data_IF_167085019369
#
_entry.id   IF_167085019369
#
_cell.length_a   1.000
_cell.length_b   1.000
_cell.length_c   1.000
_cell.angle_alpha   90.00
_cell.angle_beta   90.00
_cell.angle_gamma   90.00
#
_symmetry.space_group_name_H-M   'P 1'
#
loop_
_entity.id
_entity.type
_entity.pdbx_description
1 polymer ?
#
# COMPACT_ATOMS: atom_id res chain seq x y z
N UNK A 1 -7.56 -14.61 18.23
CA UNK A 1 -7.15 -13.29 18.14
C UNK A 1 -7.84 -12.60 18.96
N UNK A 2 -7.46 -11.99 19.93
CA UNK A 2 -8.20 -11.21 20.78
C UNK A 2 -8.82 -10.05 20.23
N UNK A 3 -10.27 -10.15 20.45
CA UNK A 3 -11.24 -9.30 19.79
C UNK A 3 -11.57 -8.09 20.79
N UNK A 4 -10.73 -6.82 20.57
CA UNK A 4 -11.05 -5.86 21.66
C UNK A 4 -12.47 -5.67 21.58
N UNK A 5 -13.51 -5.87 22.19
CA UNK A 5 -14.94 -5.52 22.56
C UNK A 5 -14.50 -3.73 22.82
N UNK A 6 -15.31 -3.03 22.45
CA UNK A 6 -15.41 -1.80 22.92
C UNK A 6 -17.07 -1.29 22.85
N UNK A 7 -17.46 -0.75 24.29
CA UNK A 7 -18.91 0.18 23.86
C UNK A 7 -18.66 1.53 23.53
N UNK A 8 -19.55 1.97 22.81
CA UNK A 8 -19.78 3.18 22.64
C UNK A 8 -21.56 3.30 22.10
N UNK A 9 -21.44 4.62 22.49
CA UNK A 9 -23.08 5.88 22.60
C UNK A 9 -23.61 5.60 21.42
N UNK A 10 -24.59 4.51 20.83
CA UNK A 10 -25.12 5.08 19.46
C UNK A 10 -26.35 6.03 19.70
N UNK A 11 -26.23 6.71 18.68
CA UNK A 11 -26.65 8.06 17.90
C UNK A 11 -27.61 8.33 17.04
N UNK A 12 -29.12 9.20 16.71
CA UNK A 12 -29.66 9.02 15.84
C UNK A 12 -28.95 9.09 14.53
N UNK A 13 -27.30 9.82 14.56
CA UNK A 13 -26.36 10.00 13.42
C UNK A 13 -25.60 8.97 13.42
N UNK A 14 -25.91 7.78 13.51
CA UNK A 14 -25.09 6.41 13.92
C UNK A 14 -23.77 6.18 15.52
N UNK A 15 -22.62 5.89 15.07
CA UNK A 15 -22.06 5.76 15.66
C UNK A 15 -20.63 6.23 15.34
N UNK A 16 -20.06 6.84 16.49
CA UNK A 16 -18.54 7.51 16.50
C UNK A 16 -17.83 6.83 17.23
N UNK A 17 -16.49 6.26 16.49
CA UNK A 17 -15.10 5.93 17.18
C UNK A 17 -14.02 6.86 16.65
N UNK A 18 -13.43 7.77 17.75
CA UNK A 18 -12.96 9.23 17.23
C UNK A 18 -12.89 9.75 16.26
N UNK A 19 -12.95 10.10 15.08
CA UNK A 19 -13.32 11.06 13.41
C UNK A 19 -14.07 10.39 13.39
N UNK A 20 -14.10 8.77 13.19
CA UNK A 20 -15.12 8.11 12.24
C UNK A 20 -16.02 7.80 12.41
N UNK A 21 -17.17 8.33 11.73
CA UNK A 21 -18.26 8.34 11.82
C UNK A 21 -18.72 7.08 11.12
N UNK A 22 -19.52 5.85 11.71
CA UNK A 22 -20.25 4.88 11.05
C UNK A 22 -21.68 4.93 10.78
N UNK A 23 -22.36 4.22 10.01
CA UNK A 23 -23.70 4.74 9.93
C UNK A 23 -23.95 3.66 8.76
N UNK A 24 -25.30 2.79 8.88
CA UNK A 24 -26.12 2.05 7.74
C UNK A 24 -26.96 2.19 8.29
N UNK A 25 -28.07 0.75 7.17
CA UNK A 25 -29.55 1.35 8.04
C UNK A 25 -29.69 0.41 8.60
N UNK A 26 -28.94 -0.87 9.14
CA UNK A 26 -28.95 -1.85 10.08
C UNK A 26 -29.11 -0.89 11.48
N UNK A 27 -27.64 0.06 11.93
CA UNK A 27 -27.80 1.31 12.99
C UNK A 27 -28.76 1.88 12.79
N UNK A 28 -29.24 2.30 11.95
CA UNK A 28 -30.21 3.29 11.93
C UNK A 28 -31.44 2.54 12.52
N UNK A 29 -32.40 1.55 12.11
CA UNK A 29 -33.15 0.40 12.49
C UNK A 29 -32.62 0.15 13.96
N UNK A 30 -31.50 -0.18 14.80
CA UNK A 30 -31.03 -0.44 15.80
C UNK A 30 -31.39 0.84 17.06
N UNK A 31 -30.98 1.83 16.54
CA UNK A 31 -31.35 3.27 16.99
C UNK A 31 -33.04 3.61 17.29
N UNK A 32 -34.01 3.50 15.88
CA UNK A 32 -34.92 3.48 16.38
C UNK A 32 -35.88 2.34 17.30
N UNK A 33 -35.46 1.47 17.69
CA UNK A 33 -35.55 0.17 18.68
C UNK A 33 -35.21 0.38 20.31
N UNK A 34 -33.84 0.59 20.14
CA UNK A 34 -33.51 0.59 21.67
C UNK A 34 -32.75 2.46 22.17
N UNK A 35 -33.37 2.86 21.12
CA UNK A 35 -32.61 4.31 21.37
C UNK A 35 -31.29 4.87 21.52
N UNK A 36 -31.24 5.67 22.24
CA UNK A 36 -29.96 6.18 22.74
C UNK A 36 -29.17 5.05 24.00
N UNK A 37 -28.51 4.09 23.20
CA UNK A 37 -27.99 3.02 24.28
C UNK A 37 -26.25 2.93 24.27
N UNK A 38 -25.71 1.99 24.53
CA UNK A 38 -24.41 1.84 24.70
C UNK A 38 -24.39 0.35 24.09
N UNK A 39 -23.55 0.16 22.91
CA UNK A 39 -23.54 -0.68 22.13
C UNK A 39 -21.96 -1.36 22.25
N UNK A 40 -22.08 -2.87 21.99
CA UNK A 40 -20.65 -3.23 21.81
C UNK A 40 -20.21 -3.43 20.38
N UNK A 41 -19.24 -3.03 19.91
CA UNK A 41 -18.32 -2.42 18.35
C UNK A 41 -17.36 -3.69 18.85
N UNK A 42 -17.10 -4.52 17.78
CA UNK A 42 -15.54 -4.66 17.18
C UNK A 42 -14.72 -4.41 16.33
N UNK A 43 -13.92 -4.21 16.52
CA UNK A 43 -13.03 -3.32 15.42
C UNK A 43 -12.46 -4.30 14.93
N UNK A 44 -12.09 -4.03 13.39
CA UNK A 44 -10.68 -4.89 12.76
C UNK A 44 -9.78 -3.79 12.70
N UNK A 45 -8.05 -4.74 13.31
CA UNK A 45 -7.55 -3.45 13.15
C UNK A 45 -6.35 -3.66 11.49
N UNK A 46 -6.98 -4.24 10.77
CA UNK A 46 -6.14 -4.53 9.81
C UNK A 46 -6.56 -3.42 8.48
N UNK A 47 -8.48 -3.01 8.79
CA UNK A 47 -9.14 -1.98 7.94
C UNK A 47 -10.53 -1.13 8.97
N UNK A 48 -9.99 0.14 9.19
CA UNK A 48 -10.70 0.61 9.68
C UNK A 48 -12.53 1.08 9.46
N UNK A 49 -12.35 0.91 8.44
CA UNK A 49 -13.47 1.25 7.22
C UNK A 49 -14.42 0.39 7.94
N UNK A 50 -14.62 -0.31 7.83
CA UNK A 50 -15.49 -1.28 8.62
C UNK A 50 -15.49 -1.30 10.54
N UNK A 51 -16.85 -1.95 10.70
CA UNK A 51 -16.68 -2.21 12.58
C UNK A 51 -17.62 -3.82 12.09
N UNK A 52 -17.80 -4.44 12.98
CA UNK A 52 -19.15 -5.16 13.42
C UNK A 52 -19.18 -4.97 15.27
N UNK A 53 -20.81 -4.02 14.95
CA UNK A 53 -21.99 -3.83 16.05
C UNK A 53 -22.82 -5.27 16.29
N UNK A 54 -22.52 -5.69 17.49
CA UNK A 54 -23.34 -6.51 18.37
C UNK A 54 -24.62 -6.36 18.74
N UNK A 55 -25.78 -6.30 18.27
CA UNK A 55 -27.06 -6.29 18.65
C UNK A 55 -27.07 -6.34 20.00
N UNK A 56 -28.09 -5.71 20.73
CA UNK A 56 -28.14 -6.07 22.40
C UNK A 56 -29.85 -6.97 22.57
N UNK A 57 -30.21 -7.09 21.29
CA UNK A 57 -31.60 -7.87 21.35
C UNK A 57 -31.35 -9.57 21.14
N UNK A 58 -30.86 -9.75 19.74
CA UNK A 58 -30.35 -10.96 18.98
C UNK A 58 -29.21 -10.99 19.20
N UNK A 59 -27.84 -10.77 20.12
CA UNK A 59 -26.39 -10.68 20.19
C UNK A 59 -25.81 -11.36 18.96
N UNK A 60 -26.53 -10.89 17.49
CA UNK A 60 -25.78 -11.29 15.98
C UNK A 60 -25.09 -9.88 15.87
N UNK A 61 -23.61 -10.39 15.44
CA UNK A 61 -23.12 -8.82 14.68
C UNK A 61 -23.14 -8.73 13.88
N UNK A 62 -23.43 -7.70 13.48
CA UNK A 62 -23.82 -7.26 11.71
C UNK A 62 -22.65 -5.95 11.30
N UNK A 63 -22.48 -5.90 10.31
CA UNK A 63 -21.15 -5.09 9.70
C UNK A 63 -21.87 -3.60 9.29
N UNK A 64 -20.99 -2.94 9.80
CA UNK A 64 -21.00 -1.60 9.85
C UNK A 64 -20.19 -0.50 8.94
N UNK A 65 -20.26 0.21 7.81
CA UNK A 65 -19.57 0.98 7.11
C UNK A 65 -19.36 2.22 7.62
N UNK A 66 -18.48 3.18 7.06
CA UNK A 66 -18.26 4.40 7.38
C UNK A 66 -19.68 5.41 6.69
N UNK A 67 -19.76 6.42 7.50
CA UNK A 67 -21.15 7.41 6.89
C UNK A 67 -20.36 8.05 5.60
N UNK A 68 -21.17 8.32 5.00
CA UNK A 68 -21.34 9.13 3.39
C UNK A 68 -19.12 9.92 3.61
N UNK A 69 -19.37 11.11 4.32
CA UNK A 69 -17.87 11.69 4.30
C UNK A 69 -16.61 11.00 4.77
N UNK A 70 -16.64 10.26 5.68
CA UNK A 70 -15.41 9.67 6.25
C UNK A 70 -15.01 8.56 4.92
N UNK A 71 -16.31 8.05 4.50
CA UNK A 71 -16.09 6.53 3.74
C UNK A 71 -15.70 7.14 2.57
N UNK A 72 -15.30 8.18 1.86
CA UNK A 72 -15.70 8.40 0.98
C UNK A 72 -13.78 9.62 0.75
N UNK A 73 -13.77 10.15 1.93
CA UNK A 73 -12.42 10.61 1.98
C UNK A 73 -11.30 9.50 1.95
N UNK A 74 -11.66 8.46 2.62
CA UNK A 74 -10.52 7.06 3.06
C UNK A 74 -10.65 6.44 1.17
N UNK A 75 -11.82 6.52 1.26
CA UNK A 75 -11.77 5.23 -0.83
C UNK A 75 -11.24 6.72 -1.64
N UNK A 76 -11.15 7.80 -1.80
CA UNK A 76 -10.62 8.71 -2.72
C UNK A 76 -8.80 9.66 -2.44
N UNK A 77 -8.84 8.67 -0.74
CA UNK A 77 -6.93 8.81 -0.65
C UNK A 77 -6.44 7.62 -0.75
N UNK A 78 -7.17 6.34 -0.39
CA UNK A 78 -6.47 4.80 -0.04
C UNK A 78 -7.12 3.99 -1.20
N UNK A 79 -7.97 4.33 -2.13
CA UNK A 79 -8.30 3.46 -3.13
C UNK A 79 -9.12 2.21 -2.80
N UNK A 80 -8.42 1.28 -2.76
CA UNK A 80 -9.01 -0.44 -2.24
C UNK A 80 -8.01 -0.77 -1.19
N UNK A 81 -7.03 0.03 -0.97
CA UNK A 81 -6.04 -0.76 0.39
C UNK A 81 -6.55 -0.39 1.52
N UNK A 82 -6.62 -1.22 2.25
CA UNK A 82 -6.79 -1.72 3.58
C UNK A 82 -6.57 -0.83 4.35
N UNK A 83 -6.89 0.34 5.27
CA UNK A 83 -6.53 1.17 6.26
C UNK A 83 -6.52 1.01 7.46
N UNK A 84 -5.03 0.05 7.97
CA UNK A 84 -4.90 -0.46 9.22
C UNK A 84 -5.23 0.70 10.68
N UNK A 85 -5.71 0.47 11.58
CA UNK A 85 -5.45 0.92 12.66
C UNK A 85 -4.74 1.72 13.29
N UNK A 86 -3.49 1.32 13.22
CA UNK A 86 -2.41 1.69 13.80
C UNK A 86 -1.65 3.11 12.75
N UNK A 87 -1.93 2.56 11.55
CA UNK A 87 -1.89 3.62 10.60
C UNK A 87 -2.59 5.16 10.24
N UNK A 88 -3.69 4.57 10.69
CA UNK A 88 -4.78 5.36 10.89
C UNK A 88 -4.74 6.64 11.87
N UNK A 89 -4.35 6.31 13.37
CA UNK A 89 -3.84 6.85 14.47
C UNK A 89 -3.03 7.85 14.47
N UNK A 90 -1.73 7.22 13.69
CA UNK A 90 -0.64 7.62 13.15
C UNK A 90 -0.98 8.89 12.30
N UNK A 91 -1.80 8.93 11.27
CA UNK A 91 -2.06 9.95 10.40
C UNK A 91 -3.27 11.18 10.93
N UNK A 92 -3.87 10.65 11.83
CA UNK A 92 -4.67 11.28 12.59
C UNK A 92 -3.46 12.38 13.79
N UNK A 93 -2.91 11.81 14.40
CA UNK A 93 -2.16 12.76 15.55
C UNK A 93 -1.01 13.25 14.35
N UNK A 94 -0.95 13.19 13.56
CA UNK A 94 -0.30 14.08 12.50
C UNK A 94 -0.53 14.93 12.31
N UNK A 95 -2.01 14.81 11.39
CA UNK A 95 -3.04 16.23 11.09
C UNK A 95 -3.27 16.92 12.22
N UNK A 96 -3.59 16.20 13.36
CA UNK A 96 -4.01 17.68 14.67
C UNK A 96 -2.68 18.66 14.71
N UNK A 97 -1.44 17.68 15.09
CA UNK A 97 -0.23 18.61 15.10
C UNK A 97 -0.38 20.09 14.33
N UNK A 98 -0.46 20.04 12.87
CA UNK A 98 -0.59 20.45 12.08
C UNK A 98 -1.62 21.71 11.25
N UNK A 99 -2.98 21.60 12.05
CA UNK A 99 -4.37 21.50 11.68
C UNK A 99 -5.03 22.14 13.05
N UNK A 100 -4.78 23.15 13.59
CA UNK A 100 -5.55 23.52 14.67
C UNK A 100 -7.35 23.67 14.87
N UNK A 101 -7.59 23.18 13.83
CA UNK A 101 -9.54 22.79 13.44
C UNK A 101 -9.67 21.80 13.80
N UNK A 102 -10.82 21.72 13.98
CA UNK A 102 -11.56 20.23 13.97
C UNK A 102 -11.62 18.97 12.66
N UNK A 103 -11.12 18.29 13.16
CA UNK A 103 -10.44 17.26 11.95
C UNK A 103 -12.47 16.90 10.76
N UNK A 104 -11.83 17.30 9.62
CA UNK A 104 -13.09 16.90 8.74
C UNK A 104 -12.35 15.69 8.04
N UNK A 105 -13.50 14.77 7.16
CA UNK A 105 -12.82 14.62 5.50
C UNK A 105 -12.16 15.05 4.70
N UNK A 106 -12.80 16.26 4.13
CA UNK A 106 -11.95 17.10 3.46
C UNK A 106 -10.84 17.58 3.76
N UNK A 107 -10.61 18.01 4.91
CA UNK A 107 -8.93 18.33 5.71
C UNK A 107 -7.92 17.33 5.08
N UNK A 108 -8.51 15.98 6.33
CA UNK A 108 -7.90 14.73 5.93
C UNK A 108 -7.64 14.54 4.55
N UNK A 109 -8.33 14.46 3.42
CA UNK A 109 -8.19 13.92 2.23
C UNK A 109 -7.18 14.79 1.41
N UNK A 110 -7.38 15.87 1.77
CA UNK A 110 -6.53 16.97 1.02
C UNK A 110 -5.01 16.90 1.85
N UNK A 111 -4.88 17.23 2.99
CA UNK A 111 -3.52 17.09 3.83
C UNK A 111 -2.66 15.61 4.22
N UNK A 112 -3.43 14.41 3.44
CA UNK A 112 -2.64 13.51 3.59
C UNK A 112 -2.49 12.33 2.01
N UNK A 113 -3.46 13.40 1.12
CA UNK A 113 -3.33 13.30 -0.52
C UNK A 113 -1.90 13.99 -0.81
N UNK A 114 -1.74 15.14 -0.23
CA UNK A 114 -0.44 15.61 -0.09
C UNK A 114 0.91 15.09 0.27
N UNK A 115 0.70 14.61 1.31
CA UNK A 115 1.87 14.11 2.65
C UNK A 115 2.33 12.82 1.47
N UNK A 116 1.05 12.09 1.22
CA UNK A 116 1.86 10.76 0.14
C UNK A 116 2.39 11.29 -1.07
N UNK A 117 2.24 12.32 -1.13
CA UNK A 117 2.82 12.60 -3.21
C UNK A 117 4.20 12.92 -2.46
N UNK A 118 4.40 13.29 -1.62
CA UNK A 118 6.15 13.82 -0.98
C UNK A 118 6.34 12.95 -0.83
N UNK A 119 5.93 12.11 -0.18
CA UNK A 119 6.69 10.35 0.36
C UNK A 119 6.91 10.25 -1.05
N UNK A 120 5.83 9.63 -1.86
CA UNK A 120 6.15 9.06 -2.90
C UNK A 120 7.54 9.73 -3.95
N UNK A 121 7.87 10.94 -4.22
CA UNK A 121 8.91 11.62 -4.78
C UNK A 121 9.86 11.32 -3.94
N UNK A 122 9.72 11.18 -2.73
CA UNK A 122 11.21 11.02 -1.36
C UNK A 122 11.59 9.63 -1.63
N UNK A 123 10.66 8.32 -1.79
CA UNK A 123 10.95 7.18 -2.04
C UNK A 123 11.33 6.96 -3.29
N UNK A 124 11.14 7.79 -4.74
CA UNK A 124 11.53 7.61 -5.64
C UNK A 124 12.94 7.71 -5.96
N UNK A 125 13.73 9.38 -5.39
CA UNK A 125 14.56 9.71 -5.43
C UNK A 125 15.58 8.58 -4.20
N UNK A 126 15.18 8.29 -3.26
CA UNK A 126 15.69 6.92 -2.66
C UNK A 126 16.13 5.45 -3.41
N UNK A 127 15.13 5.23 -3.87
CA UNK A 127 15.44 4.42 -5.09
C UNK A 127 16.17 4.19 -6.41
N UNK A 128 16.16 5.36 -6.81
CA UNK A 128 17.28 6.01 -7.57
C UNK A 128 18.47 6.16 -7.35
N UNK A 129 18.87 6.34 -6.05
CA UNK A 129 20.04 6.84 -5.18
C UNK A 129 20.96 5.19 -4.85
N UNK A 130 19.80 4.45 -4.98
CA UNK A 130 19.98 2.77 -4.72
C UNK A 130 20.31 2.21 -6.23
N UNK A 131 19.43 2.31 -6.62
CA UNK A 131 19.90 1.26 -8.30
C UNK A 131 21.18 2.49 -8.46
N UNK A 132 21.56 3.50 -8.76
CA UNK A 132 22.76 4.10 -9.40
C UNK A 132 23.66 3.16 -8.78
N UNK A 133 24.18 3.31 -7.26
CA UNK A 133 24.70 2.66 -6.50
C UNK A 133 25.12 1.06 -6.78
N UNK A 134 23.64 0.15 -7.32
CA UNK A 134 24.04 -1.36 -7.32
C UNK A 134 25.06 -0.99 -8.68
N UNK A 135 24.53 -0.14 -9.78
CA UNK A 135 25.10 0.13 -11.46
C UNK A 135 26.35 0.42 -11.03
N UNK A 136 27.16 1.41 -10.38
CA UNK A 136 28.36 1.69 -10.20
C UNK A 136 29.23 -0.13 -9.53
N UNK A 137 28.26 -0.71 -8.61
CA UNK A 137 29.36 -1.57 -8.01
C UNK A 137 28.99 -2.82 -9.11
N UNK A 138 27.69 -3.20 -10.14
CA UNK A 138 28.44 -4.54 -11.00
C UNK A 138 29.23 -3.79 -12.12
N UNK A 139 29.01 -2.51 -12.63
CA UNK A 139 30.49 -1.98 -13.10
C UNK A 139 31.65 -2.45 -12.52
N UNK A 140 32.10 -1.88 -11.43
CA UNK A 140 33.31 -2.23 -10.48
C UNK A 140 33.66 -3.45 -10.75
N UNK A 141 32.80 -4.60 -10.74
CA UNK A 141 32.96 -5.86 -10.75
C UNK A 141 33.59 -6.02 -12.05
N UNK A 142 32.57 -5.37 -12.64
CA UNK A 142 33.45 -5.99 -14.61
C UNK A 142 34.50 -5.60 -14.67
N UNK A 143 35.05 -4.18 -14.28
CA UNK A 143 36.01 -3.83 -14.49
C UNK A 143 37.76 -4.68 -13.98
N UNK A 144 37.01 -4.46 -12.50
CA UNK A 144 37.86 -5.49 -11.68
C UNK A 144 38.34 -7.40 -12.47
N UNK A 145 36.87 -7.88 -12.88
CA UNK A 145 36.55 -8.96 -14.15
C UNK A 145 37.96 -9.06 -15.62
N UNK A 146 37.73 -8.18 -15.44
CA UNK A 146 38.32 -7.45 -16.35
C UNK A 146 40.16 -7.27 -16.40
N UNK A 147 40.79 -6.76 -15.71
CA UNK A 147 41.71 -6.46 -15.30
C UNK A 147 42.72 -7.67 -14.48
N UNK A 148 41.67 -8.58 -13.79
CA UNK A 148 42.27 -9.59 -13.93
C UNK A 148 42.30 -10.84 -14.99
N UNK A 149 41.38 -10.71 -16.02
CA UNK A 149 42.19 -11.53 -17.21
C UNK A 149 42.94 -10.79 -17.55
N UNK A 150 43.40 -9.49 -17.82
CA UNK A 150 44.32 -8.65 -18.42
C UNK A 150 45.85 -9.24 -17.77
N UNK A 151 45.53 -9.56 -16.53
CA UNK A 151 46.92 -9.96 -15.56
C UNK A 151 47.32 -11.60 -15.82
N UNK A 152 46.21 -12.17 -16.00
CA UNK A 152 46.38 -13.80 -16.67
C UNK A 152 46.97 -13.87 -18.22
N UNK A 153 46.79 -13.09 -19.29
CA UNK A 153 47.01 -12.63 -20.82
C UNK A 153 48.43 -12.34 -20.16
N UNK A 154 48.81 -11.09 -19.07
CA UNK A 154 50.35 -10.29 -18.83
C UNK A 154 51.39 -12.00 -18.06
N UNK A 155 50.88 -12.89 -18.04
CA UNK A 155 52.05 -13.97 -17.13
C UNK A 155 52.09 -14.80 -17.89
N UNK A 156 51.71 -15.02 -19.41
CA UNK A 156 51.68 -16.18 -20.30
C UNK A 156 52.78 -15.83 -21.48
N UNK A 157 52.84 -14.66 -21.14
CA UNK A 157 53.89 -13.64 -22.16
C UNK A 157 56.14 -13.89 -21.82
N UNK A 158 56.14 -14.54 -21.16
CA UNK A 158 57.61 -14.64 -20.99
C UNK A 158 58.05 -16.15 -21.53
N UNK A 159 57.23 -16.59 -22.30
CA UNK A 159 57.75 -17.63 -23.41
C UNK A 159 57.51 -17.56 -24.89
N UNK A 160 58.25 -17.63 -25.89
CA UNK A 160 57.97 -17.46 -27.24
C UNK A 160 57.14 -16.10 -27.64
N UNK A 161 58.48 -15.51 -28.65
CA UNK A 161 58.65 -14.98 -30.08
C UNK A 161 57.72 -14.45 -30.42
N UNK A 162 57.56 -13.13 -31.15
CA UNK A 162 57.28 -12.31 -31.80
C UNK A 162 56.35 -12.65 -32.53
N UNK A 163 55.22 -12.54 -33.07
CA UNK A 163 54.53 -12.45 -34.26
C UNK A 163 53.29 -11.36 -34.43
N UNK A 164 53.32 -10.43 -35.03
CA UNK A 164 52.98 -9.22 -34.78
C UNK A 164 50.92 -9.42 -35.45
N UNK A 165 49.96 -9.88 -34.23
CA UNK A 165 48.74 -10.18 -34.48
C UNK A 165 48.49 -8.08 -34.82
N UNK A 166 48.14 -8.35 -35.87
CA UNK A 166 47.30 -6.82 -36.09
C UNK A 166 45.91 -6.85 -35.81
N UNK A 167 45.89 -6.22 -34.92
CA UNK A 167 44.28 -5.65 -34.36
C UNK A 167 43.44 -4.75 -34.99
N UNK A 168 42.81 -5.18 -35.60
CA UNK A 168 41.84 -4.17 -36.86
C UNK A 168 41.12 -3.35 -35.74
N UNK A 169 41.56 -2.49 -34.91
CA UNK A 169 40.45 -1.67 -34.17
C UNK A 169 39.49 -1.22 -35.34
N UNK A 170 38.33 -1.36 -35.57
CA UNK A 170 37.20 -0.94 -36.55
C UNK A 170 36.09 -0.73 -35.74
N UNK A 171 36.17 0.40 -34.92
CA UNK A 171 35.30 1.13 -34.69
C UNK A 171 33.33 0.41 -34.32
N UNK A 172 33.54 -0.06 -33.02
CA UNK A 172 32.40 0.11 -32.43
C UNK A 172 31.82 1.35 -31.86
N UNK A 173 30.97 1.79 -33.25
CA UNK A 173 30.31 3.11 -32.60
C UNK A 173 28.74 2.24 -32.45
N UNK A 174 28.57 2.93 -30.80
CA UNK A 174 27.13 2.62 -30.46
C UNK A 174 25.99 2.64 -31.73
N UNK A 175 25.29 1.77 -32.22
CA UNK A 175 24.02 1.65 -33.08
C UNK A 175 22.95 3.14 -32.10
N UNK A 176 22.75 4.17 -33.13
CA UNK A 176 21.49 5.11 -32.45
C UNK A 176 20.47 4.25 -31.86
N UNK A 177 20.07 4.32 -30.75
CA UNK A 177 18.89 3.55 -29.81
C UNK A 177 17.77 4.16 -31.40
N UNK A 178 17.16 3.47 -31.88
CA UNK A 178 16.18 3.12 -32.44
C UNK A 178 14.98 3.80 -31.64
N UNK A 179 14.33 4.78 -31.99
CA UNK A 179 13.01 4.67 -31.84
C UNK A 179 11.85 3.56 -31.52
N UNK A 180 11.91 3.05 -30.30
CA UNK A 180 11.02 2.64 -30.30
C UNK A 180 9.87 2.76 -30.56
N UNK A 181 9.04 2.51 -31.65
CA UNK A 181 7.56 2.59 -31.85
C UNK A 181 6.72 3.02 -30.68
N UNK A 182 5.77 3.17 -30.79
CA UNK A 182 4.63 3.51 -29.76
C UNK A 182 3.60 2.58 -30.41
N UNK A 183 3.79 1.28 -30.61
CA UNK A 183 2.73 0.20 -30.60
C UNK A 183 2.84 -0.78 -29.77
N UNK A 184 3.59 -0.65 -28.70
CA UNK A 184 3.53 -1.81 -27.63
C UNK A 184 2.87 -1.58 -26.51
N UNK A 185 2.25 -0.45 -26.15
CA UNK A 185 1.50 0.09 -25.24
C UNK A 185 0.48 -0.02 -24.92
N UNK A 186 -0.08 -0.56 -26.15
CA UNK A 186 -1.96 -0.82 -26.32
C UNK A 186 -1.67 -2.59 -25.95
N UNK A 187 -1.15 -3.71 -25.58
CA UNK A 187 -0.79 -4.69 -25.45
C UNK A 187 -0.83 -5.31 -24.13
N UNK A 188 -0.23 -4.24 -23.23
CA UNK A 188 -0.54 -4.58 -21.99
C UNK A 188 -1.55 -4.14 -21.13
N UNK A 189 -2.37 -2.81 -21.97
CA UNK A 189 -3.96 -2.52 -21.24
C UNK A 189 -5.25 -3.51 -21.48
N UNK A 190 -4.77 -5.50 -22.03
CA UNK A 190 -6.19 -5.71 -22.41
C UNK A 190 -6.51 -6.97 -21.09
N UNK A 191 -5.62 -6.87 -20.24
CA UNK A 191 -5.87 -8.06 -19.69
C UNK A 191 -5.81 -7.98 -17.58
N UNK A 192 -6.81 -7.20 -17.43
CA UNK A 192 -6.73 -7.26 -16.10
C UNK A 192 -8.74 -6.84 -15.86
N UNK A 193 -9.39 -8.65 -15.76
CA UNK A 193 -10.53 -8.42 -15.67
C UNK A 193 -9.71 -9.30 -14.15
N UNK A 194 -10.63 -8.58 -13.04
CA UNK A 194 -10.56 -8.54 -11.58
C UNK A 194 -11.55 -10.55 -11.45
N UNK A 195 -10.93 -11.58 -11.04
CA UNK A 195 -11.28 -12.83 -11.02
C UNK A 195 -12.75 -12.55 -9.56
N UNK A 196 -13.54 -12.91 -9.54
CA UNK A 196 -14.60 -13.14 -8.25
C UNK A 196 -14.23 -13.84 -7.54
N UNK A 197 -13.69 -12.99 -6.08
CA UNK A 197 -13.10 -14.04 -4.94
C UNK A 197 -14.45 -15.00 -4.60
N UNK A 198 -13.51 -16.12 -4.77
CA UNK A 198 -14.63 -17.27 -4.02
C UNK A 198 -14.73 -17.06 -2.34
N UNK A 199 -15.82 -16.95 -2.54
CA UNK A 199 -16.85 -17.00 -1.03
C UNK A 199 -16.04 -18.01 -0.12
N UNK A 200 -15.02 -19.06 -0.34
CA UNK A 200 -14.65 -19.79 0.52
C UNK A 200 -13.93 -19.47 1.87
N UNK A 201 -13.32 -18.27 2.43
CA UNK A 201 -12.36 -17.88 3.11
C UNK A 201 -13.17 -17.26 4.56
N UNK A 202 -14.05 -18.09 4.81
CA UNK A 202 -14.99 -18.28 6.34
C UNK A 202 -14.05 -18.77 7.27
N UNK A 203 -13.95 -18.25 8.11
CA UNK A 203 -13.11 -19.05 9.44
C UNK A 203 -14.32 -20.03 9.87
N UNK A 204 -14.24 -21.23 9.58
CA UNK A 204 -15.52 -22.10 10.01
C UNK A 204 -15.31 -21.86 11.92
N UNK A 205 -16.06 -21.65 12.36
CA UNK A 205 -16.06 -21.62 14.65
C UNK A 205 -16.15 -23.61 14.27
N UNK A 206 -15.04 -24.49 14.72
CA UNK A 206 -15.61 -25.29 15.82
C UNK A 206 -16.43 -25.17 16.95
N UNK A 207 -17.72 -26.10 16.56
CA UNK A 207 -18.38 -26.07 18.07
C UNK A 207 -17.69 -26.57 19.39
N UNK A 208 -18.10 -26.46 20.39
CA UNK A 208 -17.70 -27.02 20.71
C UNK A 208 -18.55 -28.85 20.85
N UNK A 209 -17.49 -29.86 20.74
CA UNK A 209 -18.43 -31.21 20.97
C UNK A 209 -17.59 -31.96 19.12
N UNK A 210 -16.72 -31.40 18.47
CA UNK A 210 -16.05 -31.97 17.45
C UNK A 210 -15.07 -31.77 17.83
#
# INVERSE_FOLDING_TARGET
MTVNTTERKLTKNGMQWEFLYYNNTQLSNLYHKIGSSQIEFLRDRRDVRRVWVIDPESNEPFLVGLGMGWGKALLETYKDKPVNESEWIRRVRWLQKRVKRTLTPYLFKTNISAQMRLEAVENAKKEQKKVRKEREKVNETIRKGFDEKLLHYGKNTDESDSENVIHDFDDYIPKKVTNVTLSEEKASLATYMPRELSTSEYPKKKLPGE
#
